data_IF_814421286419
#
_entry.id   IF_814421286419
#
_cell.length_a   1.000
_cell.length_b   1.000
_cell.length_c   1.000
_cell.angle_alpha   90.00
_cell.angle_beta   90.00
_cell.angle_gamma   90.00
#
_symmetry.space_group_name_H-M   'P 1'
#
loop_
_entity.id
_entity.type
_entity.pdbx_description
1 polymer ?
#
# COMPACT_ATOMS: atom_id res chain seq x y z
N UNK A 1 14.80 -4.29 71.25
CA UNK A 1 13.47 -4.05 70.17
C UNK A 1 13.50 -2.56 70.31
N UNK A 2 13.75 -1.93 69.21
CA UNK A 2 13.39 -0.63 68.74
C UNK A 2 14.14 0.06 67.10
N UNK A 3 14.47 -1.38 66.51
CA UNK A 3 14.55 -0.70 64.78
C UNK A 3 14.07 -0.93 63.86
N UNK A 4 13.25 -1.80 63.67
CA UNK A 4 12.00 -2.29 62.80
C UNK A 4 11.15 -1.05 62.58
N UNK A 5 10.77 -0.27 63.35
CA UNK A 5 9.13 0.58 63.06
C UNK A 5 9.92 1.94 62.30
N UNK A 6 11.16 2.42 61.96
CA UNK A 6 11.57 3.24 61.68
C UNK A 6 11.59 3.41 59.82
N UNK A 7 11.73 1.86 59.60
CA UNK A 7 11.78 1.86 57.87
C UNK A 7 10.74 1.75 57.24
N UNK A 8 9.47 1.56 57.87
CA UNK A 8 8.27 1.64 57.26
C UNK A 8 7.43 3.04 57.12
N UNK A 9 7.55 3.48 57.98
CA UNK A 9 6.97 5.02 57.81
C UNK A 9 7.78 5.87 56.88
N UNK A 10 9.21 5.51 56.57
CA UNK A 10 9.34 6.43 55.29
C UNK A 10 9.47 6.24 53.93
N UNK A 11 9.32 4.99 53.60
CA UNK A 11 8.67 3.74 52.20
C UNK A 11 7.80 4.61 52.03
N UNK A 12 6.74 5.27 53.28
CA UNK A 12 5.02 5.26 52.88
C UNK A 12 5.03 6.56 52.53
N UNK A 13 6.12 7.48 52.90
CA UNK A 13 5.73 9.10 52.72
C UNK A 13 6.15 9.27 51.53
N UNK A 14 7.19 8.36 51.14
CA UNK A 14 7.70 8.96 49.30
C UNK A 14 6.87 8.02 48.45
N UNK A 15 6.09 7.33 48.30
CA UNK A 15 4.94 6.50 47.68
C UNK A 15 3.79 7.75 47.24
N UNK A 16 3.19 8.49 48.45
CA UNK A 16 2.28 9.32 48.36
C UNK A 16 2.35 10.50 47.56
N UNK A 17 3.27 10.83 46.99
CA UNK A 17 3.94 12.36 46.26
C UNK A 17 3.55 11.97 44.80
N UNK A 18 3.49 10.88 44.55
CA UNK A 18 3.17 10.78 43.22
C UNK A 18 2.25 10.91 42.63
N UNK A 19 1.17 11.76 43.25
CA UNK A 19 -0.05 11.90 42.81
C UNK A 19 0.08 13.56 42.22
N UNK A 20 -0.42 13.71 40.79
CA UNK A 20 -0.95 14.20 40.23
C UNK A 20 0.24 15.38 39.38
N UNK A 21 1.58 15.26 39.76
CA UNK A 21 2.45 16.17 38.65
C UNK A 21 2.19 16.13 37.41
N UNK A 22 1.20 16.77 36.93
CA UNK A 22 0.82 16.72 35.39
C UNK A 22 2.36 17.30 34.60
N UNK A 23 3.00 16.03 33.64
CA UNK A 23 3.89 16.08 33.34
C UNK A 23 4.45 17.58 32.19
N UNK A 24 5.39 18.26 32.78
CA UNK A 24 5.33 19.59 32.23
C UNK A 24 5.64 20.18 31.04
N UNK A 25 5.08 19.30 29.90
CA UNK A 25 4.97 19.40 28.62
C UNK A 25 3.33 19.11 28.12
N UNK A 26 2.47 18.57 29.28
CA UNK A 26 1.07 19.01 29.49
C UNK A 26 0.63 20.53 29.94
N UNK A 27 1.63 21.07 30.34
CA UNK A 27 1.17 22.71 30.89
C UNK A 27 1.17 23.72 29.65
N UNK A 28 2.74 22.68 28.77
CA UNK A 28 2.03 23.69 27.10
C UNK A 28 1.88 23.43 26.34
N UNK A 29 0.37 22.71 26.16
CA UNK A 29 -0.37 22.08 25.46
C UNK A 29 -1.43 23.66 25.35
N UNK A 30 -1.40 23.55 23.92
CA UNK A 30 -2.51 24.72 23.39
C UNK A 30 -3.48 24.02 23.78
N UNK A 31 -4.00 24.19 24.97
CA UNK A 31 -6.00 23.71 25.61
C UNK A 31 -6.43 24.47 24.86
N UNK A 32 -6.54 26.25 24.36
CA UNK A 32 -7.48 27.26 23.51
C UNK A 32 -7.63 26.98 22.49
N UNK A 33 -6.74 26.54 21.55
CA UNK A 33 -6.55 26.44 20.49
C UNK A 33 -7.45 25.48 19.57
N UNK A 34 -7.69 25.75 18.42
CA UNK A 34 -7.66 24.06 17.88
C UNK A 34 -6.51 23.58 17.13
N UNK A 35 -6.66 22.24 16.58
CA UNK A 35 -5.49 21.55 15.97
C UNK A 35 -4.80 22.26 15.21
N UNK A 36 -5.87 23.19 14.11
CA UNK A 36 -5.49 23.72 12.74
C UNK A 36 -4.32 25.31 12.91
N UNK A 37 -5.43 25.94 13.96
CA UNK A 37 -4.59 26.85 14.61
C UNK A 37 -3.09 26.63 15.51
N UNK A 38 -3.19 26.00 15.90
CA UNK A 38 -2.08 25.55 16.54
C UNK A 38 -1.00 25.41 15.62
N UNK A 39 -1.15 24.16 14.11
CA UNK A 39 -0.18 23.78 13.31
C UNK A 39 0.00 25.17 12.54
N UNK A 40 -0.93 26.35 12.30
CA UNK A 40 -0.81 27.36 11.62
C UNK A 40 0.50 28.12 12.12
N UNK A 41 0.41 27.66 13.26
CA UNK A 41 1.49 28.84 14.14
C UNK A 41 2.62 27.91 14.29
N UNK A 42 2.79 26.66 13.59
CA UNK A 42 4.21 26.36 13.28
C UNK A 42 5.54 27.01 12.96
N UNK A 43 5.18 27.39 11.81
CA UNK A 43 5.84 28.22 10.95
C UNK A 43 6.30 29.53 11.45
N UNK A 44 5.42 30.50 12.23
CA UNK A 44 5.07 31.60 12.60
C UNK A 44 5.88 31.99 13.74
N UNK A 45 5.56 31.68 14.60
CA UNK A 45 6.43 31.57 16.65
C UNK A 45 7.24 31.19 16.99
N UNK A 46 8.67 31.52 16.52
CA UNK A 46 10.04 31.24 17.15
C UNK A 46 10.54 30.74 18.40
N UNK A 47 8.94 30.80 19.58
CA UNK A 47 9.93 30.20 20.54
C UNK A 47 9.19 28.57 20.72
N UNK A 48 10.65 27.92 21.22
CA UNK A 48 10.03 26.55 21.35
C UNK A 48 8.84 25.78 22.44
N UNK A 49 8.84 26.53 23.29
CA UNK A 49 7.93 26.17 24.22
C UNK A 49 6.51 26.25 23.24
N UNK A 50 6.14 27.40 22.41
CA UNK A 50 5.22 27.05 21.46
C UNK A 50 5.05 25.99 20.67
N UNK A 51 6.05 25.39 19.93
CA UNK A 51 6.59 24.50 19.62
C UNK A 51 6.09 23.01 20.06
N UNK A 52 6.51 23.05 21.08
CA UNK A 52 6.53 21.86 22.21
C UNK A 52 4.81 21.87 22.50
N UNK A 53 4.39 22.91 22.51
CA UNK A 53 3.15 23.02 23.23
C UNK A 53 1.91 22.51 21.87
N UNK A 54 2.12 23.18 20.28
CA UNK A 54 1.57 22.38 19.46
C UNK A 54 1.67 21.23 19.03
N UNK A 55 3.29 20.44 19.11
CA UNK A 55 3.16 18.99 19.30
C UNK A 55 2.52 18.15 20.41
N UNK A 56 2.48 18.75 21.73
CA UNK A 56 1.61 18.11 22.32
C UNK A 56 0.28 18.25 22.29
N UNK A 57 -0.21 19.01 21.66
CA UNK A 57 -1.84 19.27 21.30
C UNK A 57 -2.32 18.26 20.50
N UNK A 58 -1.04 18.25 18.74
CA UNK A 58 -1.68 17.62 18.20
C UNK A 58 -1.23 16.24 18.58
N UNK A 59 -0.24 15.86 18.75
CA UNK A 59 -0.22 14.34 19.66
C UNK A 59 -1.16 13.56 20.67
N UNK A 60 -1.48 14.98 21.34
CA UNK A 60 -2.94 14.35 22.51
C UNK A 60 -4.00 14.28 21.73
N UNK A 61 -4.53 15.11 20.50
CA UNK A 61 -5.91 15.39 20.12
C UNK A 61 -6.55 13.32 19.39
N UNK A 62 -7.34 12.97 20.00
CA UNK A 62 -8.19 12.10 20.20
C UNK A 62 -8.66 11.68 18.51
N UNK A 63 -9.13 13.08 18.25
CA UNK A 63 -9.49 13.15 16.49
C UNK A 63 -8.08 13.59 15.41
N UNK A 64 -7.91 12.75 14.30
CA UNK A 64 -7.39 12.92 13.71
C UNK A 64 -7.93 13.70 12.44
N UNK A 65 -8.18 14.94 12.06
CA UNK A 65 -8.44 16.23 11.13
C UNK A 65 -7.41 15.83 10.24
N UNK A 66 -7.78 16.22 8.62
CA UNK A 66 -6.43 16.22 7.76
C UNK A 66 -5.41 16.71 8.24
N UNK A 67 -5.24 18.26 8.92
CA UNK A 67 -4.01 19.11 8.88
C UNK A 67 -3.49 18.03 9.72
N UNK A 68 -3.77 17.64 11.07
CA UNK A 68 -3.23 16.83 11.55
C UNK A 68 -2.02 15.77 11.37
N UNK A 69 -2.91 14.77 9.79
CA UNK A 69 -2.18 13.99 9.39
C UNK A 69 -0.95 14.56 8.77
N UNK A 70 -1.64 15.69 8.16
CA UNK A 70 -0.36 15.76 6.81
C UNK A 70 0.62 16.60 8.02
N UNK A 71 0.56 17.16 9.02
CA UNK A 71 1.42 17.51 10.02
C UNK A 71 2.09 16.83 10.47
N UNK A 72 1.78 15.61 10.83
CA UNK A 72 2.07 14.06 11.73
C UNK A 72 3.11 13.64 10.46
N UNK A 73 2.70 13.74 9.09
CA UNK A 73 3.20 12.97 8.09
C UNK A 73 4.73 13.89 7.58
N UNK A 74 4.60 15.37 7.92
CA UNK A 74 5.60 15.74 7.60
C UNK A 74 6.60 16.04 9.07
N UNK A 75 6.27 15.88 10.07
CA UNK A 75 7.57 15.37 11.29
C UNK A 75 8.32 14.25 11.22
N UNK A 76 7.44 13.04 10.66
CA UNK A 76 7.14 11.53 10.93
C UNK A 76 8.10 11.36 9.51
N UNK A 77 8.40 12.41 8.38
CA UNK A 77 9.09 11.89 7.13
C UNK A 77 10.74 12.25 7.42
N UNK A 78 11.15 12.68 8.53
CA UNK A 78 12.74 12.64 9.31
C UNK A 78 12.66 11.92 10.63
N UNK A 79 12.04 10.45 10.83
CA UNK A 79 12.06 9.56 11.63
C UNK A 79 13.63 9.16 10.82
N UNK A 80 13.53 8.58 9.49
CA UNK A 80 14.66 7.71 9.17
C UNK A 80 15.47 8.53 8.58
N UNK A 81 15.32 9.14 8.05
CA UNK A 81 16.35 10.41 7.16
C UNK A 81 17.16 11.04 7.32
N UNK A 82 18.15 11.20 7.99
CA UNK A 82 19.24 12.09 8.27
C UNK A 82 18.76 13.33 7.79
N UNK A 83 18.02 13.52 6.71
CA UNK A 83 17.38 14.85 5.84
C UNK A 83 16.08 15.29 6.28
N UNK A 84 15.94 16.33 7.05
CA UNK A 84 14.77 18.01 6.64
C UNK A 84 13.62 17.41 7.72
N UNK A 85 13.81 17.46 8.86
CA UNK A 85 12.94 19.02 9.10
C UNK A 85 13.06 19.68 9.03
N UNK A 86 12.72 20.96 7.44
CA UNK A 86 13.48 21.95 7.28
C UNK A 86 13.36 23.09 9.04
N UNK A 87 13.95 23.04 9.34
CA UNK A 87 15.02 24.40 10.25
C UNK A 87 16.47 23.96 9.84
N UNK A 88 16.65 24.50 8.69
CA UNK A 88 18.49 24.82 8.53
C UNK A 88 18.78 25.67 9.66
N UNK A 89 19.56 25.40 10.20
CA UNK A 89 20.24 25.77 11.19
C UNK A 89 21.40 24.70 11.84
N UNK A 90 22.45 25.09 10.71
CA UNK A 90 23.72 24.83 11.13
C UNK A 90 24.81 24.65 11.99
N UNK A 91 23.95 25.47 12.97
CA UNK A 91 24.89 25.85 14.30
C UNK A 91 24.69 25.28 15.83
N UNK A 92 24.00 23.72 15.28
CA UNK A 92 23.34 23.11 16.92
C UNK A 92 23.72 21.42 16.58
N UNK A 93 24.32 21.29 17.54
CA UNK A 93 24.88 19.48 17.54
C UNK A 93 23.80 18.42 17.80
N UNK A 94 25.09 17.19 17.91
CA UNK A 94 24.33 15.79 18.08
C UNK A 94 23.68 15.34 18.50
N UNK A 95 23.45 16.13 19.39
CA UNK A 95 21.74 15.97 20.60
C UNK A 95 20.70 16.11 20.07
N UNK A 96 20.92 17.47 19.16
CA UNK A 96 19.29 17.84 18.62
C UNK A 96 18.62 16.97 17.81
N UNK A 97 19.92 16.71 16.72
CA UNK A 97 19.55 15.55 15.94
C UNK A 97 19.05 13.81 16.34
N UNK A 98 19.30 13.96 18.02
CA UNK A 98 18.74 12.53 18.58
C UNK A 98 17.32 13.35 18.72
N UNK A 99 17.53 14.04 19.57
CA UNK A 99 15.56 14.46 20.22
C UNK A 99 14.80 15.20 18.65
N UNK A 100 14.88 15.17 17.72
CA UNK A 100 14.31 15.05 15.72
C UNK A 100 13.92 14.06 15.97
N UNK A 101 14.77 13.31 15.78
CA UNK A 101 14.25 11.53 15.42
C UNK A 101 13.55 11.09 16.57
N UNK A 102 14.00 11.21 17.80
CA UNK A 102 12.53 10.82 18.62
C UNK A 102 11.22 11.33 18.57
N UNK A 103 10.94 12.90 18.34
CA UNK A 103 9.37 13.46 17.80
C UNK A 103 9.29 12.98 16.55
N UNK A 104 9.99 12.62 15.66
CA UNK A 104 9.71 11.68 14.53
C UNK A 104 9.13 10.48 14.25
N UNK A 105 9.97 9.84 15.57
CA UNK A 105 9.48 8.75 15.95
C UNK A 105 7.86 8.09 16.56
N UNK A 106 7.72 9.64 17.69
CA UNK A 106 6.96 9.96 18.03
C UNK A 106 5.43 10.06 17.02
N UNK A 107 5.70 11.04 16.19
CA UNK A 107 4.93 11.19 15.50
C UNK A 107 4.04 10.22 14.23
N UNK A 108 5.47 9.35 13.94
CA UNK A 108 4.37 8.26 12.91
C UNK A 108 4.11 7.23 13.92
N UNK A 109 4.25 6.77 15.23
CA UNK A 109 3.98 5.86 16.24
C UNK A 109 1.95 6.76 16.30
N UNK A 110 1.93 7.43 16.66
CA UNK A 110 0.51 8.46 16.65
C UNK A 110 0.31 8.07 14.84
N UNK A 111 0.70 8.56 13.96
CA UNK A 111 -0.29 7.78 12.85
C UNK A 111 -0.69 6.49 12.64
N UNK A 112 0.49 5.45 13.12
CA UNK A 112 -0.10 4.08 13.38
C UNK A 112 -0.78 3.93 14.33
N UNK A 113 -1.34 4.32 15.26
CA UNK A 113 -2.32 4.24 16.05
C UNK A 113 -3.35 4.37 15.89
N UNK A 114 -3.77 6.17 15.19
CA UNK A 114 -4.90 7.10 14.83
C UNK A 114 -5.38 6.96 13.77
N UNK A 115 -4.30 7.11 12.66
CA UNK A 115 -4.48 6.69 11.31
C UNK A 115 -4.18 5.61 10.63
N UNK A 116 -3.36 4.43 10.27
CA UNK A 116 -2.95 3.47 9.64
C UNK A 116 -3.43 2.24 10.34
N UNK A 117 -3.67 2.79 11.55
CA UNK A 117 -4.58 1.27 12.40
C UNK A 117 -5.85 1.25 13.36
N UNK A 118 -6.44 2.16 12.55
CA UNK A 118 -7.79 2.17 13.12
C UNK A 118 -8.59 1.38 12.16
N UNK A 119 -8.83 0.28 12.54
CA UNK A 119 -10.06 -0.68 11.70
C UNK A 119 -11.33 -0.53 12.99
N UNK A 120 -12.12 0.63 12.11
CA UNK A 120 -13.84 0.41 12.98
C UNK A 120 -14.59 -0.04 11.71
N UNK A 121 -15.23 -1.29 12.61
CA UNK A 121 -16.72 -1.79 11.57
C UNK A 121 -16.92 -1.55 10.77
N UNK A 122 -16.13 -2.59 9.69
CA UNK A 122 -16.17 -2.84 8.47
C UNK A 122 -15.18 -1.39 7.61
N UNK A 123 -15.09 -0.46 7.55
CA UNK A 123 -14.71 0.86 7.20
C UNK A 123 -13.19 1.29 7.90
N UNK A 124 -12.62 1.37 7.21
CA UNK A 124 -10.89 1.72 7.57
C UNK A 124 -11.50 3.69 7.91
N UNK A 125 -10.73 3.97 8.96
CA UNK A 125 -10.75 5.34 8.98
C UNK A 125 -10.11 6.53 8.28
N UNK A 126 -9.83 5.74 8.08
CA UNK A 126 -8.48 6.50 6.39
C UNK A 126 -8.85 6.87 5.55
N UNK A 127 -10.11 6.03 5.02
CA UNK A 127 -10.54 6.12 3.35
C UNK A 127 -11.36 7.55 3.36
N UNK A 128 -11.68 8.16 4.33
CA UNK A 128 -11.99 9.85 3.56
C UNK A 128 -10.56 10.21 3.03
N UNK A 129 -9.22 9.96 2.89
CA UNK A 129 -7.95 10.18 2.41
C UNK A 129 -8.19 10.02 1.09
N UNK A 130 -9.27 9.09 0.69
CA UNK A 130 -9.07 9.22 -0.87
C UNK A 130 -9.41 9.84 -1.80
N UNK A 131 -10.50 10.71 -0.91
CA UNK A 131 -11.53 11.70 -1.31
C UNK A 131 -10.69 13.29 -1.34
N UNK A 132 -9.49 13.21 -0.30
CA UNK A 132 -8.99 14.27 -0.64
C UNK A 132 -7.64 14.06 -1.39
N UNK A 133 -6.92 15.18 -2.43
CA UNK A 133 -6.18 14.93 -3.41
C UNK A 133 -5.00 15.42 -2.53
N UNK A 134 -4.82 16.22 -1.63
CA UNK A 134 -3.30 16.65 -0.84
C UNK A 134 -3.09 15.69 -0.09
N UNK A 135 -4.16 15.01 0.86
CA UNK A 135 -3.65 13.69 1.32
C UNK A 135 -3.10 12.19 1.06
N UNK A 136 -4.09 12.23 -0.29
CA UNK A 136 -3.81 10.92 -0.95
C UNK A 136 -2.04 11.04 -1.50
N UNK A 137 -2.15 12.23 -2.41
CA UNK A 137 -0.63 12.10 -2.85
C UNK A 137 0.81 12.43 -1.80
N UNK A 138 0.07 13.22 -0.35
CA UNK A 138 1.48 13.59 0.84
C UNK A 138 1.35 11.72 1.00
N UNK A 139 0.34 11.00 1.35
CA UNK A 139 0.39 9.32 1.54
C UNK A 139 1.06 8.79 0.85
N UNK A 140 1.09 9.40 -0.70
CA UNK A 140 2.18 8.06 -1.57
C UNK A 140 3.56 8.98 -1.57
N UNK A 141 3.71 10.32 -1.11
CA UNK A 141 4.84 10.90 -0.98
C UNK A 141 6.00 10.24 0.11
N UNK A 142 4.86 10.28 1.50
CA UNK A 142 5.58 9.81 2.03
C UNK A 142 6.20 8.12 2.45
N UNK A 143 5.43 7.59 1.42
CA UNK A 143 5.78 6.24 1.33
C UNK A 143 6.53 6.12 -0.21
N UNK A 144 7.57 6.93 -0.69
CA UNK A 144 8.34 7.02 -1.76
C UNK A 144 9.44 5.83 -1.74
N UNK A 145 9.67 5.08 -2.49
CA UNK A 145 10.98 4.33 -2.86
C UNK A 145 12.04 5.28 -2.76
N UNK A 146 12.93 4.67 -1.62
CA UNK A 146 14.27 4.83 -1.97
C UNK A 146 14.96 4.54 -2.65
N UNK A 147 15.67 5.49 -3.87
CA UNK A 147 16.65 5.27 -4.91
C UNK A 147 17.72 4.43 -4.29
N UNK A 148 18.24 3.90 -3.27
CA UNK A 148 19.21 3.03 -2.75
C UNK A 148 19.57 1.98 -4.34
N UNK A 149 20.69 2.44 -4.98
CA UNK A 149 20.95 1.25 -6.16
C UNK A 149 20.95 0.23 -5.80
N UNK A 150 21.56 -0.18 -4.75
CA UNK A 150 21.96 -1.66 -4.09
C UNK A 150 21.27 -1.97 -2.70
N UNK A 151 19.81 -2.02 -2.50
CA UNK A 151 18.68 -2.95 -2.50
C UNK A 151 17.77 -2.70 -3.07
N UNK A 152 16.60 -3.83 -2.95
CA UNK A 152 15.54 -4.20 -3.35
C UNK A 152 14.67 -2.94 -2.78
N UNK A 153 13.31 -2.69 -3.63
CA UNK A 153 12.43 -1.56 -3.41
C UNK A 153 12.00 -1.61 -1.79
N UNK A 154 12.50 -0.30 -1.54
CA UNK A 154 12.45 -0.10 0.39
C UNK A 154 11.73 1.37 0.27
N UNK A 155 10.55 1.25 1.30
CA UNK A 155 9.94 2.34 1.25
C UNK A 155 10.65 3.41 2.12
N UNK A 156 10.85 4.71 2.05
CA UNK A 156 11.52 5.81 2.67
C UNK A 156 11.34 5.35 4.37
N UNK A 157 9.68 5.11 4.98
CA UNK A 157 9.00 4.71 6.20
C UNK A 157 8.67 3.35 6.81
N UNK A 158 8.87 2.56 5.49
CA UNK A 158 8.50 0.87 6.73
C UNK A 158 9.70 0.30 5.90
N UNK A 159 10.11 -0.63 6.54
CA UNK A 159 11.03 -2.03 7.13
C UNK A 159 10.38 -2.81 6.91
N UNK A 160 10.26 -4.08 6.20
CA UNK A 160 9.47 -5.30 6.41
C UNK A 160 9.84 -6.03 7.21
N UNK A 161 11.30 -5.84 7.68
CA UNK A 161 11.56 -7.08 8.66
C UNK A 161 11.78 -6.61 9.74
N UNK A 162 10.95 -5.31 10.25
CA UNK A 162 11.01 -4.85 12.15
C UNK A 162 9.94 -5.10 12.54
N UNK A 163 10.92 -6.02 13.99
CA UNK A 163 9.41 -6.57 15.11
C UNK A 163 9.13 -5.75 15.47
N UNK A 164 8.88 -4.08 15.23
CA UNK A 164 8.30 -3.03 15.75
C UNK A 164 6.19 -2.98 15.31
N UNK A 165 5.46 -3.13 16.12
CA UNK A 165 4.07 -3.36 15.87
C UNK A 165 3.61 -2.21 15.12
N UNK A 166 4.62 -0.76 15.14
CA UNK A 166 3.93 -0.09 14.26
C UNK A 166 4.35 -0.57 12.08
N UNK A 167 5.24 -1.07 12.34
CA UNK A 167 6.15 -2.23 11.33
C UNK A 167 4.47 -3.01 10.64
N UNK A 168 4.03 -3.27 11.35
CA UNK A 168 2.89 -4.46 11.21
C UNK A 168 1.68 -3.42 10.69
N UNK A 169 1.40 -2.74 11.87
CA UNK A 169 0.35 -1.70 11.40
C UNK A 169 0.04 -0.97 9.55
N UNK A 170 1.30 0.06 9.88
CA UNK A 170 1.23 0.21 8.71
C UNK A 170 1.86 -0.63 7.35
N UNK A 171 2.39 -1.55 7.34
CA UNK A 171 1.75 -2.98 6.22
C UNK A 171 1.11 -3.34 5.80
N UNK A 172 -0.23 -3.87 6.81
CA UNK A 172 -1.45 -3.96 6.75
C UNK A 172 -2.26 -2.73 5.85
N UNK A 173 -2.16 -1.80 5.96
CA UNK A 173 -2.51 0.06 5.56
C UNK A 173 -1.81 0.08 4.35
N UNK A 174 -0.38 -0.59 4.30
CA UNK A 174 -0.10 -0.52 2.43
C UNK A 174 -0.66 -1.37 1.60
N UNK A 175 -0.51 -2.68 2.48
CA UNK A 175 -1.51 -3.94 1.37
C UNK A 175 -2.93 -3.34 0.64
N UNK A 176 -3.66 -2.90 1.89
CA UNK A 176 -5.15 -2.41 1.61
C UNK A 176 -5.03 -1.62 0.87
N UNK A 177 -4.44 -0.23 0.97
CA UNK A 177 -4.58 0.85 0.40
C UNK A 177 -3.67 0.86 -0.92
N UNK A 178 -2.80 -0.48 -1.51
CA UNK A 178 -2.50 -0.50 -3.12
C UNK A 178 -3.24 -1.21 -3.60
N UNK A 179 -3.99 -2.21 -3.00
CA UNK A 179 -5.02 -3.06 -3.88
C UNK A 179 -6.45 -2.49 -3.85
N UNK A 180 -6.73 -1.20 -3.76
CA UNK A 180 -7.86 -0.27 -3.96
C UNK A 180 -7.37 0.07 -5.50
N UNK A 181 -6.18 -0.22 -5.35
CA UNK A 181 -6.26 0.56 -7.09
C UNK A 181 -6.51 -0.22 -8.54
N UNK A 182 -7.05 -1.27 -7.94
CA UNK A 182 -7.87 -2.40 -8.68
C UNK A 182 -9.13 -3.11 -8.12
N UNK A 183 -9.12 -2.83 -6.91
CA UNK A 183 -10.45 -3.34 -6.35
C UNK A 183 -10.90 -2.62 -5.61
N UNK A 184 -11.13 -1.53 -5.83
CA UNK A 184 -12.36 -0.30 -5.27
C UNK A 184 -13.88 -0.76 -4.87
N UNK A 185 -14.66 -1.08 -6.91
CA UNK A 185 -15.47 -1.27 -6.28
C UNK A 185 -16.10 -2.98 -5.58
N UNK A 186 -14.90 -3.43 -4.88
CA UNK A 186 -15.42 -4.36 -4.05
C UNK A 186 -15.67 -3.86 -2.80
N UNK A 187 -15.33 -2.41 -2.28
CA UNK A 187 -15.93 -1.93 -0.60
C UNK A 187 -17.44 -1.20 -1.21
N UNK A 188 -18.13 -0.89 -0.09
CA UNK A 188 -19.58 -0.08 0.24
C UNK A 188 -18.99 1.44 0.16
N UNK A 189 -18.85 1.89 -1.13
CA UNK A 189 -18.17 3.56 -0.88
C UNK A 189 -19.49 4.39 -0.55
N UNK A 190 -20.23 4.45 0.09
CA UNK A 190 -21.49 4.78 0.28
C UNK A 190 -20.95 6.41 0.58
N UNK A 191 -21.35 7.58 -1.02
CA UNK A 191 -21.09 9.10 -0.33
C UNK A 191 -19.82 9.40 -0.93
N UNK A 192 -18.32 9.29 -1.46
CA UNK A 192 -17.20 9.69 -1.58
C UNK A 192 -17.60 9.79 -3.24
N UNK A 193 -16.86 10.39 -3.68
CA UNK A 193 -16.58 11.00 -5.22
C UNK A 193 -16.44 9.66 -5.92
N UNK A 194 -17.24 8.79 -6.54
CA UNK A 194 -16.13 7.56 -6.89
C UNK A 194 -15.62 7.37 -8.16
N UNK A 195 -15.99 8.30 -8.97
CA UNK A 195 -15.22 8.46 -10.35
C UNK A 195 -13.99 9.25 -10.05
N UNK A 196 -13.79 10.17 -9.33
CA UNK A 196 -12.43 11.00 -9.28
C UNK A 196 -11.45 10.55 -8.50
N UNK A 197 -12.47 9.45 -7.32
CA UNK A 197 -11.36 8.49 -6.52
C UNK A 197 -10.69 7.35 -7.46
N UNK A 198 -11.47 6.91 -8.30
CA UNK A 198 -10.93 5.70 -8.91
C UNK A 198 -10.07 6.36 -10.25
N UNK A 199 -10.42 7.55 -10.66
CA UNK A 199 -9.36 8.05 -11.32
C UNK A 199 -7.64 7.85 -10.83
N UNK A 200 -8.08 8.68 -9.90
CA UNK A 200 -6.88 8.96 -9.23
C UNK A 200 -5.94 7.79 -8.83
N UNK A 201 -6.82 6.89 -8.01
CA UNK A 201 -6.21 4.96 -7.72
C UNK A 201 -5.70 4.71 -9.20
N UNK A 202 -6.37 4.66 -10.26
CA UNK A 202 -5.84 3.90 -11.78
C UNK A 202 -4.51 4.77 -11.60
N UNK A 203 -4.63 6.34 -11.83
CA UNK A 203 -3.60 7.17 -11.90
C UNK A 203 -1.95 6.60 -11.23
N UNK A 204 -2.30 6.56 -9.83
CA UNK A 204 -1.10 6.00 -8.83
C UNK A 204 -0.81 4.72 -9.13
N UNK A 205 -1.39 3.92 -9.69
CA UNK A 205 -1.03 2.50 -10.13
C UNK A 205 0.42 2.21 -9.86
N UNK A 206 1.54 2.90 -10.99
CA UNK A 206 2.70 2.41 -10.89
C UNK A 206 3.30 2.99 -9.52
N UNK A 207 2.94 3.78 -8.50
CA UNK A 207 3.25 4.16 -7.31
C UNK A 207 2.97 2.91 -6.34
N UNK A 208 1.72 2.35 -6.46
CA UNK A 208 0.64 1.22 -5.95
C UNK A 208 1.71 0.03 -6.18
N UNK A 209 2.66 -0.20 -7.20
CA UNK A 209 2.86 -1.63 -7.79
C UNK A 209 4.38 -1.72 -6.80
N UNK A 210 4.66 -0.31 -6.79
CA UNK A 210 6.13 -0.03 -5.73
C UNK A 210 5.42 -0.37 -4.29
N UNK A 211 4.70 0.18 -3.71
CA UNK A 211 4.39 -0.24 -2.57
C UNK A 211 3.92 -1.79 -2.39
N UNK A 212 3.41 -2.37 -3.61
CA UNK A 212 3.20 -3.93 -3.36
C UNK A 212 4.58 -4.65 -3.26
N UNK A 213 5.65 -4.35 -4.10
CA UNK A 213 6.68 -4.96 -4.29
C UNK A 213 7.45 -4.75 -3.33
N UNK A 214 7.28 -3.98 -2.02
CA UNK A 214 8.03 -3.57 -0.58
C UNK A 214 7.48 -4.41 0.45
N UNK A 215 5.69 -4.53 0.15
CA UNK A 215 5.24 -5.23 1.43
C UNK A 215 4.86 -6.73 1.27
N UNK A 216 6.02 -6.98 0.02
CA UNK A 216 5.67 -8.75 -0.61
C UNK A 216 4.59 -9.22 -0.91
N UNK A 217 3.83 -8.01 -1.46
CA UNK A 217 2.42 -8.59 -1.93
C UNK A 217 2.09 -8.49 -3.24
N UNK A 218 2.87 -8.35 -4.62
CA UNK A 218 3.06 -8.35 -5.62
C UNK A 218 1.99 -9.56 -6.63
N UNK A 219 2.63 -10.57 -5.79
CA UNK A 219 1.78 -11.72 -6.96
C UNK A 219 0.07 -11.67 -6.26
N UNK A 220 -0.41 -10.46 -5.77
CA UNK A 220 -1.99 -10.63 -5.52
C UNK A 220 -2.48 -9.98 -6.96
N UNK A 221 -1.17 -9.08 -7.83
CA UNK A 221 -1.47 -8.46 -8.80
C UNK A 221 -1.89 -9.88 -10.33
N UNK A 222 -1.96 -10.63 -9.98
CA UNK A 222 -2.41 -11.94 -10.91
C UNK A 222 -3.74 -12.27 -10.63
N UNK A 223 -4.11 -11.87 -9.42
CA UNK A 223 -5.98 -12.54 -9.40
C UNK A 223 -6.58 -11.40 -10.67
N UNK A 224 -5.88 -10.15 -10.94
CA UNK A 224 -6.68 -9.33 -12.05
C UNK A 224 -6.46 -10.15 -13.16
N UNK A 225 -7.42 -9.75 -13.63
CA UNK A 225 -8.22 -10.24 -15.29
C UNK A 225 -7.40 -9.84 -16.44
N UNK A 226 -6.47 -8.34 -16.02
CA UNK A 226 -6.20 -7.92 -17.29
C UNK A 226 -5.54 -6.44 -16.43
N UNK A 227 -3.96 -6.40 -16.48
CA UNK A 227 -3.05 -5.25 -16.27
C UNK A 227 -3.14 -4.75 -16.96
N UNK A 228 -3.27 -2.98 -16.81
CA UNK A 228 -3.21 -1.88 -18.21
C UNK A 228 -1.59 -2.01 -18.55
N UNK A 229 -1.52 -0.92 -19.62
CA UNK A 229 0.20 -0.47 -19.75
C UNK A 229 0.87 -0.06 -18.73
N UNK A 230 0.33 0.98 -17.60
CA UNK A 230 1.33 1.65 -16.85
C UNK A 230 1.64 0.86 -15.83
N UNK A 231 0.59 -0.09 -15.61
CA UNK A 231 1.20 -1.54 -14.51
C UNK A 231 2.11 -2.42 -14.88
N UNK A 232 2.12 -2.77 -16.59
CA UNK A 232 2.93 -3.61 -16.91
C UNK A 232 4.25 -2.88 -16.71
N UNK A 233 4.35 -1.61 -17.57
CA UNK A 233 5.53 -0.63 -17.20
C UNK A 233 6.28 -1.00 -16.27
N UNK A 234 5.56 -0.63 -14.92
CA UNK A 234 6.11 -0.26 -13.74
C UNK A 234 7.09 -1.23 -13.30
N UNK A 235 5.91 -3.01 -13.53
CA UNK A 235 6.33 -4.04 -13.13
C UNK A 235 7.75 -4.21 -13.97
N UNK A 236 8.05 -3.85 -14.84
CA UNK A 236 9.05 -4.49 -15.75
C UNK A 236 9.71 -3.41 -15.66
N UNK A 237 9.83 -2.24 -15.15
CA UNK A 237 10.83 -1.04 -14.89
C UNK A 237 11.80 -1.86 -13.39
N UNK A 238 10.67 -2.25 -12.23
CA UNK A 238 10.96 -2.55 -11.38
C UNK A 238 12.69 -4.07 -11.60
N UNK A 239 11.51 -4.40 -12.71
CA UNK A 239 12.33 -6.54 -12.70
C UNK A 239 13.89 -6.06 -12.96
N UNK A 240 14.26 -4.66 -14.22
CA UNK A 240 15.59 -4.25 -14.65
C UNK A 240 15.96 -3.12 -13.78
N UNK A 241 15.86 -2.65 -12.28
CA UNK A 241 15.87 -1.81 -11.91
C UNK A 241 17.37 -1.90 -10.96
N UNK A 242 17.43 -3.01 -10.70
CA UNK A 242 17.85 -3.29 -9.49
C UNK A 242 18.90 -4.39 -9.90
N UNK A 243 20.40 -4.38 -9.51
CA UNK A 243 21.18 -5.05 -9.50
C UNK A 243 21.07 -6.79 -8.93
N UNK A 244 21.84 -7.91 -9.68
CA UNK A 244 20.84 -9.10 -8.78
C UNK A 244 22.13 -10.27 -9.21
N UNK A 245 22.16 -10.65 -8.44
CA UNK A 245 23.31 -11.74 -7.95
C UNK A 245 22.93 -13.12 -8.81
N UNK A 246 24.23 -12.83 -10.09
CA UNK A 246 23.28 -13.78 -11.45
C UNK A 246 25.16 -14.47 -11.44
N UNK A 247 24.82 -15.78 -12.26
CA UNK A 247 25.93 -16.15 -12.93
C UNK A 247 26.73 -15.53 -13.91
N UNK A 248 28.32 -15.60 -13.38
CA UNK A 248 29.23 -14.35 -14.86
C UNK A 248 28.49 -14.64 -16.13
N UNK A 249 28.75 -13.68 -17.09
CA UNK A 249 28.95 -13.88 -18.93
C UNK A 249 29.72 -14.11 -19.22
N UNK A 250 30.79 -13.96 -18.89
CA UNK A 250 32.30 -14.56 -19.56
C UNK A 250 32.23 -15.73 -19.64
N UNK A 251 31.70 -16.38 -19.34
CA UNK A 251 31.59 -18.31 -19.15
C UNK A 251 32.58 -18.54 -18.16
N UNK A 252 33.04 -17.48 -17.00
CA UNK A 252 33.99 -17.92 -15.50
C UNK A 252 32.87 -18.75 -14.83
N UNK A 253 33.39 -19.29 -14.09
CA UNK A 253 33.23 -20.09 -13.07
C UNK A 253 32.38 -19.17 -12.10
N UNK A 254 31.31 -18.87 -11.87
CA UNK A 254 31.06 -17.32 -9.78
C UNK A 254 29.58 -16.74 -10.56
N UNK A 255 29.54 -16.14 -9.74
CA UNK A 255 28.18 -15.14 -9.41
C UNK A 255 28.78 -13.49 -10.15
N UNK A 256 28.28 -13.07 -10.31
CA UNK A 256 28.79 -11.25 -10.81
C UNK A 256 27.31 -10.51 -10.15
N UNK A 257 27.89 -9.18 -9.81
CA UNK A 257 26.48 -8.32 -9.39
C UNK A 257 26.27 -7.42 -10.74
N UNK A 258 25.29 -7.86 -11.44
CA UNK A 258 24.83 -6.72 -12.62
C UNK A 258 23.33 -7.04 -12.84
N UNK A 259 22.80 -5.99 -13.58
CA UNK A 259 21.49 -5.82 -13.91
C UNK A 259 21.04 -6.56 -15.06
N UNK A 260 19.82 -7.37 -14.84
CA UNK A 260 19.73 -8.32 -15.68
C UNK A 260 19.25 -7.96 -17.07
N UNK A 261 19.34 -8.51 -18.10
CA UNK A 261 19.17 -8.29 -19.33
C UNK A 261 17.84 -8.95 -20.01
N UNK A 262 17.38 -10.04 -19.07
CA UNK A 262 16.28 -10.78 -19.95
C UNK A 262 15.75 -10.93 -18.62
N UNK A 263 14.06 -11.84 -18.83
CA UNK A 263 12.98 -12.08 -17.78
C UNK A 263 13.80 -13.07 -17.20
N UNK A 264 14.35 -14.01 -17.90
CA UNK A 264 14.72 -14.88 -17.34
C UNK A 264 15.81 -14.80 -16.27
N UNK A 265 16.65 -13.99 -16.87
CA UNK A 265 18.09 -13.70 -16.02
C UNK A 265 17.79 -13.20 -14.77
N UNK A 266 16.52 -12.30 -14.90
CA UNK A 266 16.10 -11.48 -13.38
C UNK A 266 14.79 -12.71 -12.66
N UNK A 267 14.49 -13.66 -13.11
CA UNK A 267 13.89 -14.86 -12.30
C UNK A 267 15.44 -15.75 -11.56
N UNK A 268 16.03 -15.94 -12.36
CA UNK A 268 17.82 -16.53 -11.73
C UNK A 268 17.78 -15.93 -10.69
N UNK A 269 18.01 -14.73 -10.69
CA UNK A 269 18.32 -13.72 -9.71
C UNK A 269 17.26 -13.86 -8.30
N UNK A 270 16.13 -14.27 -8.54
CA UNK A 270 15.23 -14.06 -7.47
C UNK A 270 14.57 -12.84 -7.82
N UNK A 271 14.10 -12.23 -8.62
CA UNK A 271 12.90 -11.08 -8.87
C UNK A 271 11.86 -11.66 -8.85
N UNK A 272 10.92 -11.31 -7.96
CA UNK A 272 9.69 -11.68 -7.97
C UNK A 272 8.54 -10.67 -8.73
N UNK A 273 9.09 -9.45 -9.39
CA UNK A 273 8.56 -8.86 -10.37
C UNK A 273 8.80 -9.53 -11.88
N UNK A 274 9.70 -10.15 -12.26
CA UNK A 274 9.76 -10.92 -13.02
C UNK A 274 9.20 -12.27 -12.82
N UNK A 275 9.31 -12.60 -12.45
CA UNK A 275 8.09 -13.80 -12.08
C UNK A 275 6.58 -13.65 -12.09
N UNK A 276 6.34 -12.58 -11.36
CA UNK A 276 4.34 -11.68 -11.56
C UNK A 276 4.44 -11.78 -13.26
N UNK A 277 5.67 -11.04 -13.71
CA UNK A 277 5.67 -10.82 -14.93
C UNK A 277 5.33 -11.87 -16.64
N UNK A 278 5.72 -12.87 -15.76
CA UNK A 278 6.25 -14.36 -16.34
C UNK A 278 4.67 -15.32 -16.33
N UNK A 279 3.92 -15.76 -15.26
CA UNK A 279 3.28 -15.55 -14.93
C UNK A 279 1.59 -15.44 -15.19
N UNK A 280 1.78 -14.10 -15.26
CA UNK A 280 0.95 -12.77 -15.89
C UNK A 280 0.85 -13.14 -17.32
N UNK A 281 1.88 -13.42 -18.09
CA UNK A 281 2.08 -13.79 -19.36
C UNK A 281 1.52 -15.17 -19.83
N UNK A 282 2.06 -16.07 -19.12
CA UNK A 282 1.55 -17.22 -18.98
C UNK A 282 0.25 -17.67 -19.11
N UNK A 283 -0.84 -17.02 -18.22
CA UNK A 283 -2.03 -16.99 -17.52
C UNK A 283 -2.49 -15.94 -18.70
N UNK A 284 -2.35 -15.20 -19.38
CA UNK A 284 -3.08 -14.59 -20.46
C UNK A 284 -2.98 -15.57 -21.79
N UNK A 285 -2.12 -15.60 -22.19
CA UNK A 285 -1.66 -17.50 -22.89
C UNK A 285 -2.88 -18.66 -22.98
N UNK A 286 -2.66 -18.93 -21.81
CA UNK A 286 -3.86 -19.72 -21.31
C UNK A 286 -4.98 -19.26 -21.44
N UNK A 287 -5.70 -18.42 -20.59
CA UNK A 287 -7.24 -17.90 -20.86
C UNK A 287 -7.50 -17.45 -22.43
N UNK A 288 -6.68 -17.06 -23.44
CA UNK A 288 -6.85 -16.57 -24.75
C UNK A 288 -7.02 -18.82 -25.90
N UNK A 289 -5.91 -19.24 -25.40
CA UNK A 289 -6.10 -20.62 -25.82
C UNK A 289 -7.50 -21.42 -25.13
N UNK A 290 -7.71 -21.19 -23.65
CA UNK A 290 -9.36 -21.94 -23.51
C UNK A 290 -10.67 -21.14 -24.15
N UNK A 291 -10.39 -20.00 -24.70
CA UNK A 291 -11.08 -19.05 -24.95
C UNK A 291 -11.52 -19.58 -26.79
N UNK A 292 -10.32 -19.73 -27.37
CA UNK A 292 -10.21 -20.30 -28.88
C UNK A 292 -11.25 -21.70 -28.58
N UNK A 293 -10.25 -22.84 -27.89
CA UNK A 293 -10.90 -23.76 -27.62
C UNK A 293 -12.79 -24.15 -27.41
N UNK A 294 -13.36 -23.18 -26.82
CA UNK A 294 -14.70 -22.99 -26.13
C UNK A 294 -14.93 -22.40 -27.37
N UNK A 295 -14.98 -21.50 -27.97
CA UNK A 295 -15.37 -21.38 -29.63
C UNK A 295 -15.90 -22.32 -30.60
N UNK A 296 -14.82 -22.72 -30.41
CA UNK A 296 -14.66 -24.32 -31.77
C UNK A 296 -15.41 -25.37 -31.07
N UNK A 297 -15.53 -25.37 -29.89
CA UNK A 297 -16.76 -26.47 -29.17
C UNK A 297 -18.05 -26.18 -29.78
N UNK A 298 -18.14 -24.62 -28.99
CA UNK A 298 -19.56 -24.27 -29.49
C UNK A 298 -20.13 -24.54 -31.12
N UNK A 299 -18.43 -23.75 -31.61
CA UNK A 299 -18.93 -23.87 -33.36
C UNK A 299 -19.47 -25.69 -33.52
N UNK A 300 -18.65 -26.29 -33.03
CA UNK A 300 -18.60 -27.82 -33.89
C UNK A 300 -20.29 -28.69 -32.96
N UNK A 301 -20.62 -28.08 -31.56
CA UNK A 301 -21.97 -28.96 -31.48
C UNK A 301 -23.22 -27.60 -32.14
N UNK A 302 -22.87 -26.48 -32.36
CA UNK A 302 -23.81 -26.01 -33.53
C UNK A 302 -23.99 -26.63 -34.89
N UNK A 303 -22.95 -26.69 -35.42
CA UNK A 303 -22.60 -27.49 -37.13
C UNK A 303 -23.36 -29.54 -36.69
N UNK A 304 -23.30 -29.68 -35.69
CA UNK A 304 -23.87 -30.87 -35.32
C UNK A 304 -25.16 -31.05 -35.38
N UNK A 305 -26.03 -30.13 -34.46
CA UNK A 305 -27.20 -29.89 -34.34
C UNK A 305 -27.65 -29.19 -35.65
N UNK A 306 -27.45 -29.06 -36.34
CA UNK A 306 -27.47 -28.74 -37.76
C UNK A 306 -27.86 -29.67 -38.45
N UNK A 307 -26.71 -30.58 -38.84
CA UNK A 307 -26.53 -31.24 -39.45
C UNK A 307 -27.83 -32.89 -39.11
N UNK A 308 -27.74 -32.05 -37.66
CA UNK A 308 -29.12 -33.39 -37.10
C UNK A 308 -30.44 -33.32 -37.65
N UNK A 309 -30.41 -31.45 -38.27
CA UNK A 309 -31.90 -30.82 -38.18
C UNK A 309 -32.12 -30.96 -39.73
N UNK A 310 -30.87 -30.92 -40.74
CA UNK A 310 -30.82 -30.92 -41.76
C UNK A 310 -31.21 -32.47 -42.23
N UNK A 311 -30.61 -33.67 -41.36
CA UNK A 311 -30.89 -35.23 -42.03
C UNK A 311 -32.85 -35.09 -41.99
N UNK A 312 -33.16 -34.57 -40.31
CA UNK A 312 -34.96 -34.70 -40.22
C UNK A 312 -35.78 -33.85 -41.47
N UNK A 313 -34.93 -32.70 -42.26
CA UNK A 313 -35.67 -32.07 -42.77
C UNK A 313 -35.89 -33.25 -44.13
N UNK A 314 -35.01 -33.67 -44.36
CA UNK A 314 -34.66 -34.24 -45.29
C UNK A 314 -35.73 -35.46 -45.87
N UNK A 315 -35.37 -36.43 -44.49
CA UNK A 315 -36.56 -37.54 -44.06
C UNK A 315 -38.07 -37.23 -44.13
N UNK A 316 -37.99 -36.00 -43.76
CA UNK A 316 -39.47 -35.36 -43.81
C UNK A 316 -40.23 -34.98 -44.75
N UNK A 317 -39.25 -34.58 -46.10
CA UNK A 317 -39.54 -34.42 -47.45
C UNK A 317 -39.32 -36.02 -48.41
N UNK A 318 -38.84 -36.84 -47.95
CA UNK A 318 -39.06 -38.04 -48.39
C UNK A 318 -40.07 -38.38 -48.32
N UNK A 319 -40.65 -38.59 -46.74
CA UNK A 319 -42.16 -39.11 -46.26
C UNK A 319 -43.15 -38.38 -47.06
N UNK A 320 -43.01 -36.75 -46.96
CA UNK A 320 -43.67 -36.24 -48.44
C UNK A 320 -43.68 -36.22 -49.57
N UNK A 321 -42.57 -36.57 -50.35
CA UNK A 321 -42.60 -37.26 -51.73
C UNK A 321 -43.18 -38.45 -52.14
N UNK A 322 -43.15 -39.40 -51.01
CA UNK A 322 -43.98 -40.83 -50.99
C UNK A 322 -45.33 -40.63 -50.65
N UNK A 323 -45.67 -39.64 -49.54
CA UNK A 323 -47.38 -39.50 -49.87
C UNK A 323 -47.60 -38.41 -50.88
N UNK A 324 -47.17 -38.03 -52.10
CA UNK A 324 -47.48 -37.26 -52.68
C UNK A 324 -47.55 -38.26 -54.09
N UNK A 325 -46.22 -38.89 -54.04
CA UNK A 325 -46.77 -40.15 -55.09
C UNK A 325 -47.89 -41.44 -54.98
N UNK A 326 -48.58 -41.38 -53.51
CA UNK A 326 -49.69 -42.24 -53.36
C UNK A 326 -50.36 -41.47 -54.16
N UNK A 327 -50.77 -39.85 -53.35
CA UNK A 327 -52.15 -39.62 -53.67
C UNK A 327 -52.23 -39.00 -55.91
N UNK A 328 -51.27 -38.92 -56.51
CA UNK A 328 -51.07 -38.64 -57.84
C UNK A 328 -51.17 -40.52 -58.73
N UNK A 329 -50.47 -41.25 -58.06
CA UNK A 329 -50.90 -42.44 -58.04
C UNK A 329 -52.23 -43.25 -58.35
N UNK A 330 -53.14 -42.74 -57.84
CA UNK A 330 -54.82 -42.72 -57.99
C UNK A 330 -55.40 -41.92 -59.02
#
# INVERSE_FOLDING_TARGET
MSEEVVRSSVVAEETQQAVGKKHPLLELALFNESCEEAIAHWGDKNTMSHRLGTLQTVLTNKYVGKESVLFLMELADGWRSSSNFRIFDESFGEERAKNRCKVAEKAFDVLCARFFGQEKDRDPMWWWMLGDQEVFEKTLWFLRTNNDRLCRCTLRNFHADSEKPQTRTIGKFLTIFAELGWEYGRYDFRGLYQDEVVERLISARPKLVDILSATNSLHWLLRQKKLDRATRQALKSLTFRYKLYLPRIDGSWGEEYHVPKTLQEALYGGSREAEVLLLYKSLQIQRRLFATTRREVVRAEREKERQVKLKQLEEQRRQLDEQESQLLGK
#
